data_IF_037456842812
#
_entry.id   IF_037456842812
#
_cell.length_a   1.000
_cell.length_b   1.000
_cell.length_c   1.000
_cell.angle_alpha   90.00
_cell.angle_beta   90.00
_cell.angle_gamma   90.00
#
_symmetry.space_group_name_H-M   'P 1'
#
loop_
_entity.id
_entity.type
_entity.pdbx_description
1 polymer ?
#
# COMPACT_ATOMS: atom_id res chain seq x y z
N UNK A 1 37.38 -24.41 20.44
CA UNK A 1 37.92 -23.43 19.85
C UNK A 1 37.42 -22.92 18.52
N UNK A 2 36.90 -21.76 18.16
CA UNK A 2 36.73 -21.02 17.29
C UNK A 2 37.93 -21.13 16.17
N UNK A 3 38.05 -21.81 15.22
CA UNK A 3 38.67 -21.21 14.01
C UNK A 3 38.54 -20.23 13.17
N UNK A 4 39.25 -19.30 13.54
CA UNK A 4 39.19 -17.95 12.35
C UNK A 4 39.52 -18.55 11.33
N UNK A 5 38.75 -19.16 10.01
CA UNK A 5 39.32 -18.85 9.03
C UNK A 5 39.64 -17.66 8.41
N UNK A 6 41.11 -17.84 7.30
CA UNK A 6 42.17 -16.93 7.17
C UNK A 6 41.60 -15.44 6.68
N UNK A 7 42.60 -14.90 6.79
CA UNK A 7 42.45 -13.48 6.39
C UNK A 7 41.97 -13.55 4.70
N UNK A 8 40.43 -13.42 4.75
CA UNK A 8 39.98 -12.72 3.02
C UNK A 8 40.47 -11.92 2.74
N UNK A 9 41.21 -11.46 2.08
CA UNK A 9 41.34 -9.83 1.85
C UNK A 9 40.53 -9.65 0.98
N UNK A 10 39.21 -9.91 0.86
CA UNK A 10 37.82 -9.61 0.79
C UNK A 10 37.37 -8.38 1.54
N UNK A 11 37.42 -7.14 0.64
CA UNK A 11 37.14 -5.98 1.70
C UNK A 11 35.63 -5.89 1.00
N UNK A 12 34.91 -5.97 2.19
CA UNK A 12 33.40 -5.39 1.87
C UNK A 12 32.61 -3.80 1.16
N UNK A 13 32.29 -4.17 0.31
CA UNK A 13 32.52 -3.23 -0.35
C UNK A 13 30.92 -1.80 0.57
N UNK A 14 31.35 -0.53 0.39
CA UNK A 14 30.98 0.47 0.84
C UNK A 14 29.44 0.29 0.92
N UNK A 15 29.00 0.19 -0.48
CA UNK A 15 27.94 0.09 -0.38
C UNK A 15 26.49 -1.52 -0.57
N UNK A 16 25.91 -1.71 -0.09
CA UNK A 16 25.10 -3.22 -0.18
C UNK A 16 24.29 -2.87 -1.48
N UNK A 17 24.16 -3.74 -2.03
CA UNK A 17 23.12 -4.26 -3.26
C UNK A 17 21.90 -3.57 -3.01
N UNK A 18 21.58 -3.36 -2.30
CA UNK A 18 20.05 -2.78 -1.66
C UNK A 18 20.23 -1.01 -1.90
N UNK A 19 21.30 -0.77 -1.41
CA UNK A 19 21.62 0.55 -1.79
C UNK A 19 22.24 1.44 -3.59
N UNK A 20 22.59 0.48 -4.38
CA UNK A 20 22.64 0.44 -5.56
C UNK A 20 21.74 0.40 -6.30
N UNK A 21 20.19 -0.05 -6.15
CA UNK A 21 19.28 0.17 -6.73
C UNK A 21 18.71 1.33 -6.77
N UNK A 22 18.48 1.67 -8.25
CA UNK A 22 17.53 2.85 -8.75
C UNK A 22 15.90 2.83 -8.17
N UNK A 23 15.58 4.92 -8.51
CA UNK A 23 13.68 4.61 -8.21
C UNK A 23 13.31 3.61 -8.96
N UNK A 24 13.44 3.39 -9.84
CA UNK A 24 12.64 2.51 -11.39
C UNK A 24 12.88 0.96 -10.63
N UNK A 25 14.06 0.49 -10.43
CA UNK A 25 14.10 -0.97 -9.79
C UNK A 25 13.29 -0.81 -8.40
N UNK A 26 13.59 0.03 -8.00
CA UNK A 26 12.48 -0.09 -6.24
C UNK A 26 11.42 0.06 -6.51
N UNK A 27 10.55 0.62 -7.52
CA UNK A 27 9.17 0.51 -7.59
C UNK A 27 8.81 -0.52 -8.68
N UNK A 28 9.31 -1.22 -9.30
CA UNK A 28 9.53 -2.57 -9.46
C UNK A 28 9.32 -3.37 -8.84
N UNK A 29 10.41 -3.60 -7.49
CA UNK A 29 10.15 -4.15 -6.45
C UNK A 29 9.06 -4.36 -5.62
N UNK A 30 8.70 -2.73 -5.49
CA UNK A 30 7.26 -2.65 -4.60
C UNK A 30 5.67 -2.93 -5.28
N UNK A 31 5.75 -3.51 -6.90
CA UNK A 31 5.19 -3.42 -7.61
C UNK A 31 4.19 -5.25 -6.69
N UNK A 32 2.68 -4.87 -6.39
CA UNK A 32 2.01 -5.57 -5.51
C UNK A 32 2.13 -5.19 -4.35
N UNK A 33 3.01 -4.35 -4.00
CA UNK A 33 2.90 -4.33 -2.38
C UNK A 33 1.76 -2.64 -1.88
N UNK A 34 1.01 -3.11 -1.14
CA UNK A 34 0.74 -1.96 -0.18
C UNK A 34 1.51 -1.41 1.07
N UNK A 35 1.35 -0.11 1.11
CA UNK A 35 1.43 1.02 2.03
C UNK A 35 1.08 0.84 3.19
N UNK A 36 1.84 0.64 4.20
CA UNK A 36 0.77 1.01 5.65
C UNK A 36 0.91 1.96 6.34
N UNK A 37 -0.25 2.46 6.53
CA UNK A 37 -0.06 4.10 6.60
C UNK A 37 -1.27 3.90 8.64
N UNK A 38 -1.54 3.10 8.55
CA UNK A 38 -2.17 2.41 9.62
C UNK A 38 -1.83 1.44 10.50
N UNK A 39 -1.41 1.72 12.07
CA UNK A 39 -1.19 1.02 13.20
C UNK A 39 -2.09 -0.46 13.29
N UNK A 40 -2.90 -0.38 13.05
CA UNK A 40 -4.80 -0.73 13.17
C UNK A 40 -4.18 -1.92 12.06
N UNK A 41 -3.94 -1.62 10.64
CA UNK A 41 -3.98 -2.62 9.65
C UNK A 41 -2.41 -3.19 9.76
N UNK A 42 -1.43 -2.74 10.32
CA UNK A 42 -0.19 -3.46 10.80
C UNK A 42 -0.49 -4.92 11.59
N UNK A 43 -1.29 -4.45 12.87
CA UNK A 43 -1.95 -5.56 13.43
C UNK A 43 -2.82 -7.12 12.87
N UNK A 44 -3.42 -6.36 11.76
CA UNK A 44 -4.51 -7.37 11.50
C UNK A 44 -3.73 -8.04 10.40
N UNK A 45 -2.61 -7.80 9.67
CA UNK A 45 -1.94 -8.54 8.79
C UNK A 45 -1.80 -9.82 8.90
N UNK A 46 -1.51 -11.27 8.66
CA UNK A 46 -1.23 -12.75 8.85
C UNK A 46 0.67 -12.80 9.06
N UNK A 47 0.66 -13.71 10.17
CA UNK A 47 2.47 -13.94 10.16
C UNK A 47 2.77 -14.49 8.93
N UNK A 48 3.73 -14.38 8.37
CA UNK A 48 4.62 -15.01 7.41
C UNK A 48 4.36 -14.17 5.79
N UNK A 49 3.33 -13.06 5.65
CA UNK A 49 3.53 -11.73 4.91
C UNK A 49 4.46 -11.51 4.66
N UNK A 50 4.99 -11.50 3.42
CA UNK A 50 6.16 -10.74 3.50
C UNK A 50 6.15 -9.17 3.22
N UNK A 51 6.93 -8.08 3.66
CA UNK A 51 7.13 -6.94 3.66
C UNK A 51 8.61 -6.41 3.30
N UNK A 52 8.29 -5.24 2.84
CA UNK A 52 9.71 -4.20 2.21
C UNK A 52 9.30 -2.92 2.91
N UNK A 53 9.86 -2.07 3.18
CA UNK A 53 10.59 -1.29 4.08
C UNK A 53 11.54 0.14 3.36
N UNK A 54 11.37 0.90 4.06
CA UNK A 54 12.24 2.07 3.81
C UNK A 54 12.46 2.54 5.68
N UNK A 55 14.01 2.48 5.70
CA UNK A 55 13.99 3.17 6.83
C UNK A 55 15.13 4.85 6.70
N UNK A 56 14.62 5.16 7.69
CA UNK A 56 15.25 6.87 7.97
C UNK A 56 16.64 6.79 8.87
N UNK A 57 17.46 7.34 8.13
CA UNK A 57 18.75 6.85 9.22
C UNK A 57 19.72 8.15 9.05
N UNK A 58 20.22 8.47 10.23
CA UNK A 58 20.55 9.68 9.80
C UNK A 58 22.09 9.74 9.48
N UNK A 59 22.53 10.77 8.43
CA UNK A 59 24.03 10.32 8.05
C UNK A 59 24.24 12.01 8.57
N UNK A 60 24.95 12.22 9.47
CA UNK A 60 25.17 13.81 10.00
C UNK A 60 24.06 14.45 10.19
N UNK A 61 24.13 15.29 9.53
CA UNK A 61 22.82 16.19 9.96
C UNK A 61 21.50 16.12 9.36
N UNK A 62 21.92 15.28 7.97
CA UNK A 62 20.52 14.45 7.09
C UNK A 62 20.24 13.26 7.57
N UNK A 63 18.42 13.37 7.29
CA UNK A 63 17.96 12.00 6.95
C UNK A 63 17.73 11.55 5.94
N UNK A 64 18.44 10.13 5.67
CA UNK A 64 18.44 9.45 4.27
C UNK A 64 17.66 8.82 4.53
N UNK A 65 16.37 8.61 3.23
CA UNK A 65 15.61 7.47 3.38
C UNK A 65 16.22 5.97 2.44
N UNK A 66 16.18 4.86 3.04
CA UNK A 66 16.93 4.01 2.42
C UNK A 66 15.84 2.76 2.50
N UNK A 67 16.02 2.35 0.80
CA UNK A 67 15.34 1.22 1.17
C UNK A 67 15.89 -0.44 1.55
N UNK A 68 15.00 -1.18 1.25
CA UNK A 68 15.27 -2.28 2.44
C UNK A 68 14.00 -4.05 1.87
N UNK A 69 14.79 -4.17 1.20
CA UNK A 69 14.05 -5.88 0.39
C UNK A 69 13.24 -6.41 1.41
N UNK A 70 13.37 -6.57 2.82
CA UNK A 70 12.15 -6.78 4.02
C UNK A 70 12.59 -8.21 3.91
N UNK A 71 11.59 -9.20 4.50
CA UNK A 71 11.56 -10.19 4.55
C UNK A 71 9.84 -11.14 5.14
N UNK A 72 9.76 -11.73 5.50
CA UNK A 72 8.53 -12.34 5.86
C UNK A 72 8.23 -11.88 7.82
N UNK A 73 6.95 -11.56 7.80
CA UNK A 73 6.75 -10.95 9.17
C UNK A 73 6.68 -12.27 10.00
N UNK A 74 7.09 -12.67 10.62
CA UNK A 74 7.23 -13.62 11.87
C UNK A 74 6.62 -13.33 13.56
N UNK A 75 7.00 -12.00 13.64
CA UNK A 75 6.71 -11.70 15.09
C UNK A 75 5.80 -10.44 14.80
N UNK A 76 4.90 -10.20 15.55
CA UNK A 76 4.07 -8.09 15.70
C UNK A 76 3.41 -7.76 16.91
N UNK A 77 3.76 -8.62 18.00
CA UNK A 77 3.15 -8.79 19.63
C UNK A 77 3.50 -6.99 20.11
N UNK A 78 4.67 -6.64 19.17
CA UNK A 78 5.06 -5.30 19.78
C UNK A 78 5.17 -4.04 18.89
N UNK A 79 3.86 -4.38 17.63
CA UNK A 79 3.74 -3.83 16.43
C UNK A 79 3.44 -2.40 16.53
N UNK A 80 3.31 -1.59 17.92
CA UNK A 80 3.27 -0.08 18.13
C UNK A 80 4.86 0.31 18.03
N UNK A 81 6.00 -0.73 18.38
CA UNK A 81 7.33 0.19 18.39
C UNK A 81 8.47 -0.58 17.55
N UNK A 82 7.71 -2.02 17.35
CA UNK A 82 8.59 -3.01 16.34
C UNK A 82 8.28 -4.09 15.65
N UNK A 83 8.37 -4.70 14.63
CA UNK A 83 8.35 -6.21 14.26
C UNK A 83 9.28 -6.53 13.62
N UNK A 84 9.33 -7.93 14.11
CA UNK A 84 9.89 -9.07 13.83
C UNK A 84 10.31 -9.58 12.33
N UNK A 85 11.36 -9.28 11.24
CA UNK A 85 11.36 -10.13 9.86
C UNK A 85 11.96 -11.10 10.02
N UNK A 86 11.80 -11.96 9.14
CA UNK A 86 12.93 -13.03 8.76
C UNK A 86 13.13 -13.61 7.26
N UNK A 87 14.20 -14.02 6.89
CA UNK A 87 14.76 -14.09 5.67
C UNK A 87 15.46 -15.97 5.87
N UNK A 88 15.11 -16.63 4.38
CA UNK A 88 15.61 -17.59 4.31
C UNK A 88 14.22 -18.68 5.30
N UNK A 89 14.82 -20.12 5.84
CA UNK A 89 14.26 -21.01 6.63
C UNK A 89 14.73 -21.45 7.39
N UNK A 90 14.79 -22.24 8.68
CA UNK A 90 15.37 -22.56 9.29
C UNK A 90 16.42 -24.14 8.54
N UNK A 91 17.41 -24.32 8.88
CA UNK A 91 18.69 -23.80 10.40
C UNK A 91 18.97 -22.48 10.37
N UNK A 92 18.93 -21.96 8.44
CA UNK A 92 19.59 -20.84 7.94
C UNK A 92 18.78 -19.73 7.69
N UNK A 93 17.88 -19.55 8.68
CA UNK A 93 16.61 -18.23 9.02
C UNK A 93 17.71 -17.19 10.10
N UNK A 94 17.88 -15.84 9.40
CA UNK A 94 18.00 -14.50 9.83
C UNK A 94 16.93 -13.52 9.92
N UNK A 95 17.21 -13.34 11.12
CA UNK A 95 15.62 -12.56 11.68
C UNK A 95 16.41 -11.19 12.19
N UNK A 96 15.75 -9.84 11.72
CA UNK A 96 15.96 -9.07 12.52
C UNK A 96 14.82 -7.98 12.59
N UNK A 97 14.38 -7.08 13.57
CA UNK A 97 13.76 -6.06 14.21
C UNK A 97 13.44 -4.43 13.04
N UNK A 98 12.08 -4.53 12.96
CA UNK A 98 12.61 -3.44 12.17
C UNK A 98 11.23 -2.37 12.87
N UNK A 99 11.98 -1.23 13.43
CA UNK A 99 11.63 -0.35 14.15
C UNK A 99 10.01 0.90 13.29
N UNK A 100 8.84 0.27 13.79
CA UNK A 100 7.99 0.93 12.86
C UNK A 100 7.65 2.65 13.02
N UNK A 101 8.07 3.45 13.80
CA UNK A 101 8.19 5.00 13.88
C UNK A 101 9.23 4.93 13.00
N UNK A 102 9.99 4.68 12.49
CA UNK A 102 11.26 5.22 12.10
C UNK A 102 11.24 4.50 10.52
N UNK A 103 10.18 3.53 10.17
CA UNK A 103 10.22 3.28 8.95
C UNK A 103 9.27 3.25 8.21
N UNK A 104 9.20 3.46 6.88
CA UNK A 104 7.55 3.55 5.94
C UNK A 104 7.34 1.73 5.39
N UNK A 105 6.60 1.10 5.81
CA UNK A 105 6.71 -0.44 5.65
C UNK A 105 5.01 -0.60 4.50
N UNK A 106 5.85 -1.31 4.27
CA UNK A 106 4.97 -2.20 2.82
C UNK A 106 4.56 -3.63 2.88
N UNK A 107 3.62 -4.52 2.66
CA UNK A 107 3.15 -5.30 2.58
C UNK A 107 2.91 -6.15 1.41
N UNK A 108 2.85 -7.44 1.02
CA UNK A 108 1.94 -7.86 -0.24
C UNK A 108 1.08 -8.32 0.28
N UNK A 109 0.16 -7.74 -0.96
CA UNK A 109 -1.31 -8.29 -0.36
C UNK A 109 -1.36 -9.42 -1.08
N UNK A 110 -2.26 -10.12 -0.64
CA UNK A 110 -2.77 -11.51 -1.59
C UNK A 110 -3.78 -10.96 -2.57
N UNK A 111 -3.68 -12.17 -3.59
CA UNK A 111 -4.29 -12.05 -5.06
C UNK A 111 -5.82 -12.02 -4.47
N UNK A 112 -6.18 -12.70 -3.49
CA UNK A 112 -7.21 -13.35 -2.90
C UNK A 112 -8.02 -11.58 -2.82
N UNK A 113 -7.54 -11.18 -1.42
CA UNK A 113 -7.88 -9.98 -1.01
C UNK A 113 -8.30 -8.91 -1.92
N UNK A 114 -7.61 -8.98 -2.90
CA UNK A 114 -7.54 -7.99 -4.08
C UNK A 114 -8.58 -8.50 -5.00
N UNK A 115 -9.17 -9.59 -4.85
CA UNK A 115 -10.22 -9.51 -6.04
C UNK A 115 -11.76 -9.24 -5.15
N UNK A 116 -11.60 -9.58 -4.02
CA UNK A 116 -12.76 -9.79 -3.20
C UNK A 116 -13.23 -7.90 -2.67
N UNK A 117 -11.85 -7.29 -2.77
CA UNK A 117 -11.86 -5.88 -2.83
C UNK A 117 -12.49 -5.49 -4.18
N UNK A 118 -11.91 -5.57 -5.11
CA UNK A 118 -12.57 -4.89 -6.07
C UNK A 118 -14.00 -5.75 -6.75
N UNK A 119 -14.10 -7.08 -6.16
CA UNK A 119 -15.81 -7.49 -6.70
C UNK A 119 -16.69 -6.16 -5.62
N UNK A 120 -16.70 -5.91 -4.60
CA UNK A 120 -17.05 -5.32 -3.60
C UNK A 120 -17.33 -3.64 -3.90
N UNK A 121 -16.15 -3.32 -5.07
CA UNK A 121 -16.33 -1.93 -5.50
C UNK A 121 -16.77 -1.87 -6.56
N UNK A 122 -16.96 -2.88 -7.83
CA UNK A 122 -17.55 -2.57 -8.70
C UNK A 122 -19.02 -3.20 -8.60
N UNK A 123 -19.69 -3.59 -7.71
CA UNK A 123 -21.15 -3.84 -6.60
C UNK A 123 -21.23 -2.35 -6.30
N UNK A 124 -20.86 -2.09 -5.84
CA UNK A 124 -21.02 -0.42 -5.07
C UNK A 124 -21.01 0.61 -6.53
N UNK A 125 -19.81 0.79 -7.39
CA UNK A 125 -20.48 1.38 -8.20
C UNK A 125 -21.60 1.17 -9.49
N UNK A 126 -21.80 -0.17 -9.39
CA UNK A 126 -23.00 -0.37 -10.33
C UNK A 126 -24.13 -0.04 -9.65
N UNK A 127 -24.12 -0.14 -8.38
CA UNK A 127 -25.32 0.54 -7.69
C UNK A 127 -25.73 2.16 -7.75
N UNK A 128 -24.48 2.28 -7.88
CA UNK A 128 -24.26 4.01 -7.97
C UNK A 128 -24.61 4.75 -8.70
N UNK A 129 -24.15 3.68 -10.08
CA UNK A 129 -24.99 3.90 -11.37
C UNK A 129 -26.28 3.86 -11.80
N UNK A 130 -26.61 3.05 -11.11
CA UNK A 130 -28.02 2.58 -11.11
C UNK A 130 -29.06 4.05 -10.45
N UNK A 131 -28.73 4.48 -9.46
CA UNK A 131 -29.12 5.50 -8.70
C UNK A 131 -28.93 6.56 -9.48
N UNK A 132 -27.49 6.91 -10.08
CA UNK A 132 -27.95 8.18 -10.74
C UNK A 132 -28.90 7.82 -11.88
N UNK A 133 -28.97 7.30 -12.59
CA UNK A 133 -29.93 6.83 -13.79
C UNK A 133 -31.18 7.10 -13.19
N UNK A 134 -31.47 6.60 -12.11
CA UNK A 134 -33.05 6.89 -12.05
C UNK A 134 -33.20 8.47 -11.37
N UNK A 135 -32.26 8.92 -10.73
CA UNK A 135 -32.39 10.24 -10.37
C UNK A 135 -32.06 11.22 -11.91
N UNK A 136 -31.75 10.94 -12.78
CA UNK A 136 -31.42 11.76 -14.09
C UNK A 136 -32.90 11.39 -15.20
N UNK A 137 -33.43 10.22 -14.89
CA UNK A 137 -34.78 9.81 -15.25
C UNK A 137 -35.89 10.90 -14.86
N UNK A 138 -35.97 11.27 -13.62
CA UNK A 138 -36.66 11.98 -12.21
C UNK A 138 -36.56 13.74 -13.06
N UNK A 139 -34.77 13.81 -13.43
CA UNK A 139 -34.80 15.36 -13.72
C UNK A 139 -35.43 16.01 -14.61
N UNK A 140 -35.30 14.48 -15.84
CA UNK A 140 -35.87 14.57 -17.64
C UNK A 140 -37.37 14.97 -17.28
N UNK A 141 -38.15 14.10 -16.16
CA UNK A 141 -39.52 14.27 -16.28
C UNK A 141 -39.51 15.68 -15.89
N UNK A 142 -39.44 15.99 -14.38
CA UNK A 142 -39.75 17.69 -14.40
C UNK A 142 -39.32 18.81 -15.04
N UNK A 143 -37.94 18.61 -16.15
CA UNK A 143 -37.62 19.38 -17.13
C UNK A 143 -38.68 19.48 -18.12
N UNK A 144 -39.06 18.48 -18.50
CA UNK A 144 -40.26 18.13 -20.12
C UNK A 144 -41.21 19.26 -19.17
N UNK A 145 -41.90 19.18 -17.74
CA UNK A 145 -43.08 19.90 -17.13
C UNK A 145 -43.24 21.02 -16.81
N UNK A 146 -41.77 21.28 -16.73
CA UNK A 146 -41.09 22.85 -16.48
C UNK A 146 -41.33 23.76 -18.36
N UNK A 147 -40.93 23.07 -19.27
CA UNK A 147 -40.72 23.81 -20.03
C UNK A 147 -42.17 23.51 -21.08
N UNK A 148 -43.47 22.57 -20.84
CA UNK A 148 -44.61 22.86 -20.79
C UNK A 148 -45.55 23.78 -20.44
N UNK A 149 -44.92 23.92 -18.76
CA UNK A 149 -45.72 25.16 -18.14
C UNK A 149 -44.90 26.64 -18.46
N UNK A 150 -43.89 26.66 -19.00
CA UNK A 150 -43.29 28.02 -19.61
C UNK A 150 -43.98 27.92 -20.97
N UNK A 151 -44.42 27.12 -21.75
CA UNK A 151 -44.93 27.33 -23.26
C UNK A 151 -46.09 27.81 -22.81
N UNK A 152 -47.26 27.26 -22.20
CA UNK A 152 -48.39 27.08 -21.96
C UNK A 152 -48.17 29.08 -21.25
N UNK A 153 -47.44 29.87 -20.54
CA UNK A 153 -47.29 30.86 -20.32
C UNK A 153 -47.12 31.80 -20.87
N UNK A 154 -46.42 31.39 -22.07
CA UNK A 154 -45.59 32.62 -22.62
C UNK A 154 -46.65 32.53 -23.95
N UNK A 155 -47.39 31.67 -24.44
CA UNK A 155 -48.80 31.69 -25.33
C UNK A 155 -49.65 32.37 -24.79
N UNK A 156 -50.39 32.78 -22.95
CA UNK A 156 -50.74 33.42 -22.70
C UNK A 156 -50.66 34.80 -22.83
N UNK A 157 -49.32 35.00 -22.39
CA UNK A 157 -48.97 36.59 -22.76
C UNK A 157 -49.14 36.99 -23.74
N UNK A 158 -49.33 36.56 -24.77
CA UNK A 158 -49.23 36.94 -26.29
C UNK A 158 -50.60 36.99 -26.87
N UNK A 159 -51.82 36.62 -26.16
CA UNK A 159 -53.00 37.31 -26.21
C UNK A 159 -53.46 38.15 -25.36
#
# INVERSE_FOLDING_TARGET
MTTRLGNDDYKRGKQTLQEKLTKEEIDEKLLGYVEIKDLELLKTIPLGTEFRYFVFEKEGKKVVKKFRLGGRLINKDNADKYIVLASGYPPKQLTWSVQVGNSELFYKQKVEDIIDKNEDDVKALKDENKKLKDEKKELILKYNELVEKYSKLKNSIKK
#
